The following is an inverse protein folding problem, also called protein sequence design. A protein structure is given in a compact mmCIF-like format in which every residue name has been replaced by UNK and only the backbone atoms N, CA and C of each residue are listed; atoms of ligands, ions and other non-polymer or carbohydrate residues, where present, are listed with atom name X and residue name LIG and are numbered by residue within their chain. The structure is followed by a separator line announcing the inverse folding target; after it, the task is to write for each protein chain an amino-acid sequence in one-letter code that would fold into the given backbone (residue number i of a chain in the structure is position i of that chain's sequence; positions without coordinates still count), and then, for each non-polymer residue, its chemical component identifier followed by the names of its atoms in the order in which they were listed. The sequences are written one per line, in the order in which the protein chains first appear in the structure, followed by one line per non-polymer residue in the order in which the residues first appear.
data_IF_282974030986
#
_entry.id   IF_282974030986
#
_cell.length_a   1.000
_cell.length_b   1.000
_cell.length_c   1.000
_cell.angle_alpha   90.00
_cell.angle_beta   90.00
_cell.angle_gamma   90.00
#
_symmetry.space_group_name_H-M   'P 1'
#
loop_
_entity.id
_entity.type
_entity.pdbx_description
1 polymer ?
#
# COMPACT_ATOMS: atom_id res chain seq x y z
N UNK A 1 11.54 -12.33 -16.72
CA UNK A 1 10.37 -11.75 -16.06
C UNK A 1 9.92 -10.51 -17.47
N UNK A 2 10.51 -9.30 -17.46
CA UNK A 2 10.06 -8.31 -18.33
C UNK A 2 9.45 -8.82 -19.39
N UNK A 3 9.94 -9.48 -20.24
CA UNK A 3 9.28 -10.49 -21.84
C UNK A 3 8.12 -10.84 -21.47
N UNK A 4 8.09 -11.74 -20.22
CA UNK A 4 6.42 -12.36 -19.99
C UNK A 4 5.40 -10.92 -19.69
N UNK A 5 5.81 -9.79 -19.39
CA UNK A 5 4.99 -9.09 -18.55
C UNK A 5 4.50 -7.97 -19.93
N UNK A 6 5.17 -8.01 -20.77
CA UNK A 6 5.66 -6.52 -22.05
C UNK A 6 4.20 -7.82 -22.77
N UNK A 7 4.63 -9.17 -22.99
CA UNK A 7 3.51 -9.82 -23.63
C UNK A 7 1.99 -9.63 -23.50
N UNK A 8 1.96 -9.06 -21.86
CA UNK A 8 0.98 -9.42 -21.25
C UNK A 8 0.01 -8.02 -21.74
N UNK A 9 0.63 -6.69 -21.40
CA UNK A 9 0.53 -5.65 -22.05
C UNK A 9 0.01 -5.45 -23.81
N UNK A 10 0.68 -6.13 -24.15
CA UNK A 10 0.08 -6.17 -26.06
C UNK A 10 -0.99 -6.84 -26.03
N UNK A 11 -1.44 -7.68 -25.08
CA UNK A 11 -2.28 -9.10 -25.26
C UNK A 11 -3.42 -8.04 -24.12
N UNK A 12 -3.44 -7.49 -23.67
CA UNK A 12 -4.53 -6.50 -22.66
C UNK A 12 -5.45 -5.04 -23.90
N UNK A 13 -3.92 -4.87 -24.51
CA UNK A 13 -4.27 -3.55 -25.49
C UNK A 13 -5.08 -4.67 -27.04
N UNK A 14 -4.66 -5.48 -27.02
CA UNK A 14 -5.55 -6.39 -27.85
C UNK A 14 -6.84 -6.70 -27.60
N UNK A 15 -7.00 -6.82 -26.10
CA UNK A 15 -8.28 -7.81 -25.38
C UNK A 15 -8.39 -8.86 -25.33
N UNK A 16 -7.09 -9.69 -25.72
CA UNK A 16 -6.36 -11.10 -25.37
C UNK A 16 -6.77 -11.62 -24.23
N UNK A 17 -6.18 -10.72 -23.36
CA UNK A 17 -5.95 -10.79 -21.98
C UNK A 17 -6.56 -10.16 -20.92
N UNK A 18 -7.43 -10.74 -19.49
CA UNK A 18 -7.97 -9.70 -18.56
C UNK A 18 -6.65 -9.64 -17.35
N UNK A 19 -7.45 -8.30 -16.37
CA UNK A 19 -6.61 -7.43 -15.72
C UNK A 19 -6.04 -8.87 -14.43
N UNK A 20 -6.95 -9.86 -14.74
CA UNK A 20 -6.70 -10.80 -13.72
C UNK A 20 -4.93 -11.66 -13.76
N UNK A 21 -5.03 -11.82 -15.48
CA UNK A 21 -3.56 -12.34 -15.50
C UNK A 21 -2.37 -11.50 -15.20
N UNK A 22 -2.48 -10.20 -15.22
CA UNK A 22 -1.46 -9.40 -14.96
C UNK A 22 -1.35 -9.83 -12.93
N UNK A 23 -2.48 -9.40 -13.03
CA UNK A 23 -2.32 -9.89 -11.36
C UNK A 23 -1.87 -11.00 -10.87
N UNK A 24 -2.12 -12.22 -11.51
CA UNK A 24 -1.26 -13.39 -11.04
C UNK A 24 0.25 -13.23 -11.03
N UNK A 25 1.05 -12.67 -11.87
CA UNK A 25 2.35 -12.36 -12.11
C UNK A 25 3.00 -11.42 -10.70
N UNK A 26 2.06 -10.87 -10.39
CA UNK A 26 2.80 -9.94 -9.87
C UNK A 26 3.09 -10.68 -8.14
N UNK A 27 4.19 -10.26 -7.77
CA UNK A 27 4.68 -10.18 -6.22
C UNK A 27 3.75 -9.41 -4.97
N UNK A 28 3.67 -10.32 -3.95
CA UNK A 28 3.25 -9.69 -2.53
C UNK A 28 2.89 -7.83 -2.81
N UNK A 29 4.59 -7.22 -2.93
CA UNK A 29 4.47 -5.92 -2.63
C UNK A 29 4.20 -5.10 -3.89
N UNK A 30 4.00 -5.70 -5.15
CA UNK A 30 3.34 -4.92 -6.15
C UNK A 30 2.45 -5.28 -6.40
N UNK A 31 1.68 -6.56 -6.00
CA UNK A 31 0.04 -6.60 -5.65
C UNK A 31 -0.29 -5.16 -4.98
N UNK A 32 0.56 -5.16 -3.21
CA UNK A 32 0.10 -4.24 -2.43
C UNK A 32 0.02 -2.91 -2.87
N UNK A 33 0.90 -2.07 -3.53
CA UNK A 33 1.05 -0.79 -4.61
C UNK A 33 -0.31 -0.93 -5.62
N UNK A 34 -0.49 -2.09 -6.51
CA UNK A 34 -1.44 -2.25 -7.27
C UNK A 34 -2.89 -1.84 -6.55
N UNK A 35 -2.91 -2.41 -5.51
CA UNK A 35 -4.25 -2.22 -4.55
C UNK A 35 -4.91 -0.99 -4.23
N UNK A 36 -3.61 -0.12 -3.79
CA UNK A 36 -3.65 0.97 -3.36
C UNK A 36 -4.15 2.04 -4.97
N UNK A 37 -3.65 2.25 -5.84
CA UNK A 37 -3.77 2.54 -7.00
C UNK A 37 -5.71 1.82 -7.27
N UNK A 38 -5.60 1.31 -6.99
CA UNK A 38 -7.27 0.44 -7.87
C UNK A 38 -7.93 1.12 -6.44
N UNK A 39 -8.07 0.95 -5.04
CA UNK A 39 -8.82 1.43 -3.79
C UNK A 39 -8.98 2.91 -4.19
N UNK A 40 -7.90 3.58 -4.20
CA UNK A 40 -7.85 5.31 -4.55
C UNK A 40 -8.61 6.10 -5.81
N UNK A 41 -8.49 5.02 -6.40
CA UNK A 41 -8.62 5.46 -8.11
C UNK A 41 -8.29 7.05 -8.38
N UNK A 42 -6.91 7.86 -8.11
CA UNK A 42 -6.53 9.04 -7.97
C UNK A 42 -5.50 9.11 -8.53
N UNK A 43 -4.89 10.27 -9.17
CA UNK A 43 -3.39 10.15 -9.27
C UNK A 43 -2.38 10.41 -7.73
N UNK A 44 -1.34 9.60 -7.32
CA UNK A 44 -0.85 9.71 -6.27
C UNK A 44 0.80 9.79 -6.56
N UNK A 45 1.50 10.34 -5.74
CA UNK A 45 2.75 10.38 -5.62
C UNK A 45 3.38 9.04 -4.62
N UNK A 46 4.33 8.60 -4.45
CA UNK A 46 5.35 7.71 -4.38
C UNK A 46 4.85 7.73 -2.53
N UNK A 47 4.78 8.68 -2.08
CA UNK A 47 4.97 8.89 -0.71
C UNK A 47 3.61 8.46 -0.28
N UNK A 48 2.58 9.33 -0.97
CA UNK A 48 0.99 9.04 -0.48
C UNK A 48 0.69 7.09 -0.74
N UNK A 49 1.16 6.61 -1.68
CA UNK A 49 1.18 5.17 -1.81
C UNK A 49 1.22 4.49 -0.90
N UNK A 50 2.56 4.49 -0.51
CA UNK A 50 3.48 4.04 1.37
C UNK A 50 2.83 4.70 2.23
N UNK A 51 1.80 5.85 2.56
CA UNK A 51 1.18 6.14 3.55
C UNK A 51 0.01 5.25 3.75
N UNK A 52 -0.91 5.46 2.43
CA UNK A 52 -2.06 4.22 2.29
C UNK A 52 -1.38 2.83 2.93
N UNK A 53 -0.16 2.66 2.50
CA UNK A 53 -0.14 0.85 3.10
C UNK A 53 -0.25 1.09 4.62
N UNK A 54 0.87 2.08 5.38
CA UNK A 54 0.98 2.20 6.27
C UNK A 54 -0.07 2.34 7.43
N UNK A 55 -1.21 2.90 6.48
CA UNK A 55 -2.49 3.95 7.39
C UNK A 55 -3.43 2.15 7.45
N UNK A 56 -3.51 1.88 6.17
CA UNK A 56 -4.40 0.32 6.22
C UNK A 56 -4.07 -0.64 7.71
N UNK A 57 -2.61 -0.52 8.28
CA UNK A 57 -1.92 -1.50 8.96
C UNK A 57 -2.20 -0.97 10.38
N UNK A 58 -2.38 0.48 10.59
CA UNK A 58 -2.83 1.37 11.92
C UNK A 58 -3.93 1.01 11.66
N UNK A 59 -5.02 1.37 10.91
CA UNK A 59 -6.10 0.76 11.37
C UNK A 59 -6.62 -0.05 11.99
N UNK A 60 -6.24 -1.55 11.50
CA UNK A 60 -6.27 -2.69 11.71
C UNK A 60 -5.49 -3.32 13.12
N UNK A 61 -4.65 -2.39 13.49
CA UNK A 61 -4.05 -2.75 14.49
C UNK A 61 -4.12 -1.97 15.87
N UNK A 62 -5.00 -1.26 15.58
CA UNK A 62 -6.19 -0.32 15.96
C UNK A 62 -7.53 -1.38 16.44
N UNK A 63 -7.55 -1.96 15.53
CA UNK A 63 -9.13 -2.62 15.92
C UNK A 63 -8.28 -4.19 16.70
N UNK A 64 -7.64 -3.96 16.42
CA UNK A 64 -6.96 -5.36 17.18
C UNK A 64 -6.54 -4.78 18.46
N UNK A 65 -6.70 -3.93 18.58
CA UNK A 65 -6.22 -3.32 20.15
C UNK A 65 -7.17 -3.56 21.04
N UNK A 66 -8.12 -2.77 19.98
CA UNK A 66 -9.38 -2.51 20.91
C UNK A 66 -9.87 -4.54 21.05
N UNK A 67 -10.00 -4.88 20.43
CA UNK A 67 -10.46 -6.05 20.62
C UNK A 67 -9.90 -6.95 21.89
N UNK A 68 -8.40 -6.66 21.90
CA UNK A 68 -7.82 -7.39 22.73
C UNK A 68 -8.04 -6.78 24.30
N UNK A 69 -8.11 -5.44 24.49
CA UNK A 69 -8.69 -4.49 25.56
C UNK A 69 -9.87 -4.69 25.89
N UNK A 70 -10.81 -5.52 24.80
CA UNK A 70 -12.54 -5.55 25.70
C UNK A 70 -13.60 -4.10 25.27
N UNK A 71 -12.70 -3.06 24.30
CA UNK A 71 -13.03 -1.63 24.19
C UNK A 71 -14.11 -1.88 23.07
N UNK A 72 -13.81 -3.36 21.71
CA UNK A 72 -14.77 -3.50 20.84
C UNK A 72 -15.17 -5.15 21.13
N UNK A 73 -16.18 -5.37 20.80
CA UNK A 73 -16.48 -7.05 20.83
C UNK A 73 -16.51 -7.81 19.22
N UNK A 74 -16.17 -6.47 18.26
CA UNK A 74 -15.88 -6.64 17.17
C UNK A 74 -14.76 -7.47 16.39
N UNK A 75 -14.83 -8.46 15.15
CA UNK A 75 -13.46 -8.94 14.93
C UNK A 75 -13.05 -8.11 14.25
N UNK A 76 -11.71 -7.91 14.30
CA UNK A 76 -10.76 -7.03 13.48
C UNK A 76 -10.99 -7.60 12.28
N UNK A 77 -10.56 -6.36 11.50
CA UNK A 77 -10.80 -6.27 9.81
C UNK A 77 -8.89 -6.91 9.24
N UNK A 78 -9.30 -7.67 8.84
CA UNK A 78 -7.57 -7.84 7.47
C UNK A 78 -7.47 -6.51 7.15
N UNK A 79 -5.94 -6.57 7.02
CA UNK A 79 -5.67 -5.29 6.17
C UNK A 79 -6.19 -5.29 4.49
N UNK A 80 -6.76 -4.41 4.03
CA UNK A 80 -7.44 -4.04 2.98
C UNK A 80 -6.51 -4.08 1.47
N UNK A 81 -5.49 -3.25 2.03
CA UNK A 81 -4.13 -3.33 0.44
C UNK A 81 -3.25 -4.37 0.72
N UNK A 82 -3.01 -5.02 1.23
CA UNK A 82 -1.62 -5.52 1.65
C UNK A 82 -1.56 -7.02 1.58
N UNK A 83 -1.19 -7.60 0.73
CA UNK A 83 -1.05 -9.15 0.62
C UNK A 83 0.08 -10.51 0.62
N UNK A 84 0.83 -9.22 1.30
CA UNK A 84 2.03 -10.14 1.65
C UNK A 84 2.22 -10.32 3.45
N UNK A 85 3.06 -11.18 3.98
CA UNK A 85 2.46 -11.65 4.93
C UNK A 85 2.78 -10.75 6.38
N UNK A 86 2.44 -10.99 7.33
CA UNK A 86 1.96 -10.02 8.73
C UNK A 86 1.95 -11.11 9.65
N UNK A 87 1.88 -10.24 10.97
CA UNK A 87 1.82 -10.82 12.40
C UNK A 87 1.46 -10.19 13.26
N UNK A 88 0.08 -10.41 12.97
CA UNK A 88 -1.02 -9.16 14.39
C UNK A 88 -1.26 -10.22 15.60
N UNK A 89 0.02 -11.02 16.02
CA UNK A 89 0.09 -11.91 17.85
C UNK A 89 -0.36 -10.76 18.70
N UNK A 90 -1.20 -11.13 19.64
CA UNK A 90 -1.20 -10.06 20.86
C UNK A 90 -0.09 -9.65 21.54
N UNK A 91 0.76 -10.05 21.39
CA UNK A 91 2.88 -9.74 21.43
C UNK A 91 2.92 -8.65 20.67
N UNK A 92 2.99 -8.88 19.39
CA UNK A 92 3.24 -7.72 18.97
C UNK A 92 2.72 -6.74 18.41
N UNK A 93 0.90 -6.83 18.68
CA UNK A 93 0.10 -5.90 19.24
C UNK A 93 0.35 -5.05 19.74
N UNK A 94 0.56 -5.18 21.32
CA UNK A 94 0.46 -4.66 22.69
C UNK A 94 2.11 -4.09 22.53
N UNK A 95 3.00 -5.03 21.85
CA UNK A 95 4.49 -4.19 22.04
C UNK A 95 4.43 -3.25 21.10
N UNK A 96 3.90 -3.40 19.93
CA UNK A 96 3.61 -2.11 19.06
C UNK A 96 2.70 -1.06 19.75
N UNK A 97 1.36 -0.71 20.31
CA UNK A 97 1.43 -0.12 21.28
C UNK A 97 1.92 0.89 22.40
N UNK A 98 2.90 -0.27 22.83
CA UNK A 98 3.75 0.20 23.96
C UNK A 98 4.78 1.15 23.00
N UNK A 99 5.17 0.69 22.18
CA UNK A 99 6.52 1.53 21.37
C UNK A 99 6.05 3.10 20.95
N UNK A 100 4.91 3.12 20.48
CA UNK A 100 3.92 3.72 20.64
C UNK A 100 3.68 5.03 20.71
N UNK A 101 3.21 4.86 22.49
CA UNK A 101 3.25 5.77 23.67
C UNK A 101 4.30 6.41 23.61
N UNK A 102 5.57 5.47 24.06
CA UNK A 102 7.15 5.84 24.02
C UNK A 102 7.67 7.13 23.32
N UNK A 103 6.94 7.27 22.16
CA UNK A 103 7.62 7.63 20.83
C UNK A 103 6.57 9.27 21.08
N UNK A 104 5.29 9.10 21.95
CA UNK A 104 4.24 10.27 21.55
C UNK A 104 3.07 10.17 20.49
N UNK A 105 3.09 9.06 19.45
CA UNK A 105 2.58 9.29 18.43
C UNK A 105 0.97 9.00 19.03
N UNK A 106 0.15 9.90 18.32
CA UNK A 106 -1.34 9.62 18.62
C UNK A 106 -1.88 9.27 17.26
N UNK A 107 -1.69 7.97 17.72
CA UNK A 107 -2.59 6.68 16.40
C UNK A 107 -4.07 6.95 16.86
N UNK A 108 -4.72 7.36 17.98
CA UNK A 108 -6.37 7.47 17.77
C UNK A 108 -6.58 8.26 16.93
N UNK A 109 -6.32 9.26 16.35
CA UNK A 109 -6.40 9.83 15.08
C UNK A 109 -5.64 9.75 14.24
N UNK A 110 -5.66 8.99 13.04
CA UNK A 110 -4.63 8.57 12.38
C UNK A 110 -4.79 9.36 11.06
N UNK A 111 -5.26 10.03 10.63
CA UNK A 111 -5.65 10.93 9.89
C UNK A 111 -4.62 12.27 10.25
N UNK A 112 -4.25 12.65 11.54
CA UNK A 112 -3.46 13.88 11.83
C UNK A 112 -1.79 13.29 11.69
N UNK A 113 -1.48 11.74 11.37
CA UNK A 113 -0.42 11.85 11.28
C UNK A 113 0.66 12.55 10.30
N UNK A 114 1.52 13.14 10.76
CA UNK A 114 2.45 13.56 9.23
C UNK A 114 3.23 12.37 8.83
N UNK A 115 3.78 12.80 7.36
CA UNK A 115 4.56 12.12 7.03
C UNK A 115 5.77 11.67 7.78
N UNK A 116 6.08 12.39 8.42
CA UNK A 116 7.64 11.87 9.64
C UNK A 116 6.71 10.99 10.40
N UNK A 117 5.80 11.13 11.02
CA UNK A 117 5.27 10.02 11.80
C UNK A 117 4.78 8.57 11.00
N UNK A 118 4.51 8.76 10.17
CA UNK A 118 3.70 7.42 9.68
C UNK A 118 5.20 6.82 9.07
N UNK A 119 6.29 7.39 8.80
CA UNK A 119 7.82 7.10 8.69
C UNK A 119 8.62 5.95 10.48
N UNK A 120 8.37 6.66 11.18
CA UNK A 120 8.25 6.31 12.07
C UNK A 120 7.59 4.99 12.84
N UNK A 121 6.26 4.84 12.32
CA UNK A 121 5.25 4.02 12.14
C UNK A 121 6.05 2.53 11.57
N UNK A 122 6.06 2.93 10.45
CA UNK A 122 6.86 1.80 9.57
C UNK A 122 7.84 1.11 9.85
N UNK A 123 8.79 2.19 10.40
CA UNK A 123 10.15 1.61 11.14
C UNK A 123 9.54 0.33 12.61
N UNK A 124 8.69 1.24 12.89
CA UNK A 124 8.17 0.16 14.20
C UNK A 124 7.82 -1.41 13.85
N UNK A 125 6.87 -1.34 12.74
CA UNK A 125 6.23 -2.16 11.98
C UNK A 125 7.51 -3.40 11.65
N UNK A 126 8.36 -2.96 11.42
CA UNK A 126 9.44 -3.56 10.41
C UNK A 126 10.23 -4.09 12.12
N UNK A 127 10.37 -3.38 12.82
CA UNK A 127 11.08 -3.44 14.42
C UNK A 127 10.76 -4.82 14.90
N UNK A 128 9.43 -4.64 14.88
CA UNK A 128 8.31 -5.67 15.28
C UNK A 128 8.07 -7.03 14.82
N UNK A 129 8.66 -7.12 13.49
CA UNK A 129 7.98 -8.26 12.50
C UNK A 129 6.57 -8.53 11.79
N UNK A 130 5.94 -7.21 12.28
CA UNK A 130 4.28 -6.68 11.77
C UNK A 130 4.41 -6.88 10.59
N UNK A 131 5.11 -6.15 9.87
CA UNK A 131 5.20 -5.83 8.42
C UNK A 131 6.35 -5.08 8.24
N UNK A 132 6.79 -5.94 6.40
CA UNK A 132 7.51 -5.39 6.03
C UNK A 132 7.59 -4.46 5.01
N UNK A 133 6.41 -3.47 5.17
CA UNK A 133 5.86 -2.63 4.19
C UNK A 133 7.41 -1.97 3.36
N UNK A 134 7.71 -2.07 2.02
CA UNK A 134 7.70 -1.70 1.13
C UNK A 134 8.82 -0.20 0.76
N UNK A 135 10.26 -0.01 0.89
CA UNK A 135 10.71 1.49 1.28
C UNK A 135 10.28 2.17 0.03
N UNK A 136 10.40 3.59 0.10
CA UNK A 136 9.75 4.67 -0.92
C UNK A 136 10.81 4.32 -2.13
N UNK A 137 12.04 3.91 -2.39
CA UNK A 137 12.54 3.38 -3.49
C UNK A 137 12.03 2.07 -4.14
N UNK A 138 11.67 1.33 -3.49
CA UNK A 138 11.17 -0.04 -4.03
C UNK A 138 9.46 0.46 -4.72
N UNK A 139 9.03 0.94 -3.48
CA UNK A 139 7.66 1.65 -4.42
C UNK A 139 7.54 2.31 -5.53
N UNK A 140 8.88 3.55 -5.79
CA UNK A 140 9.63 4.19 -6.90
C UNK A 140 9.15 3.05 -7.93
N UNK A 141 10.57 1.83 -7.95
CA UNK A 141 10.67 1.11 -8.82
C UNK A 141 9.02 0.68 -9.13
N UNK A 142 8.55 -0.15 -8.58
CA UNK A 142 7.20 -0.69 -8.89
C UNK A 142 5.88 0.16 -9.91
N UNK A 143 6.33 1.47 -9.26
CA UNK A 143 5.44 2.33 -9.99
C UNK A 143 5.93 2.81 -11.43
N UNK A 144 7.62 2.64 -11.55
CA UNK A 144 8.27 2.82 -12.84
C UNK A 144 8.06 1.40 -13.85
N UNK A 145 8.01 0.47 -13.28
CA UNK A 145 7.97 -1.04 -13.65
C UNK A 145 6.42 -0.59 -14.30
N UNK A 146 5.39 -0.64 -13.53
CA UNK A 146 3.60 -0.55 -14.15
C UNK A 146 3.72 0.82 -15.42
N UNK A 147 4.60 1.33 -14.90
CA UNK A 147 4.43 2.66 -16.26
C UNK A 147 5.33 2.10 -17.49
N UNK A 148 6.27 1.58 -17.35
CA UNK A 148 7.09 0.63 -18.46
C UNK A 148 6.55 -0.22 -19.25
N UNK A 149 4.92 -0.76 -18.56
CA UNK A 149 4.38 -1.98 -18.67
C UNK A 149 3.17 -0.85 -19.19
N UNK A 150 2.47 0.02 -19.47
CA UNK A 150 1.53 1.11 -19.13
C UNK A 150 0.45 0.86 -18.88
N UNK A 151 0.47 0.31 -17.52
CA UNK A 151 -0.31 -0.07 -16.80
C UNK A 151 -1.11 0.84 -15.92
N UNK A 152 -0.02 1.69 -15.85
CA UNK A 152 0.37 3.11 -15.10
C UNK A 152 0.79 4.48 -15.75
N UNK A 153 0.54 5.22 -15.36
CA UNK A 153 0.53 6.89 -16.42
C UNK A 153 1.42 7.58 -15.21
N UNK A 154 2.40 8.41 -15.51
CA UNK A 154 2.72 9.22 -14.76
C UNK A 154 2.67 10.50 -14.88
N UNK A 155 2.74 11.91 -13.81
CA UNK A 155 3.04 13.14 -14.78
C UNK A 155 3.83 13.64 -13.88
N UNK A 156 4.06 15.34 -14.15
CA UNK A 156 4.60 16.24 -13.23
C UNK A 156 3.58 16.35 -12.40
N UNK A 157 3.60 16.74 -11.20
CA UNK A 157 3.03 17.30 -10.09
C UNK A 157 3.16 19.17 -10.45
N UNK A 158 2.03 19.80 -11.06
CA UNK A 158 2.29 21.39 -11.80
C UNK A 158 2.34 21.73 -10.04
N UNK A 159 1.53 21.42 -8.74
CA UNK A 159 1.42 22.13 -7.67
C UNK A 159 3.13 22.42 -6.83
N UNK A 160 4.14 22.30 -7.68
CA UNK A 160 5.19 22.96 -7.57
C UNK A 160 6.85 22.39 -7.04
N UNK A 161 6.39 21.01 -6.36
CA UNK A 161 7.70 20.02 -5.64
C UNK A 161 8.32 19.16 -6.60
N UNK A 162 7.80 19.24 -8.10
CA UNK A 162 8.48 18.34 -9.05
C UNK A 162 8.03 16.77 -8.73
N UNK A 163 7.29 16.60 -7.76
CA UNK A 163 7.27 15.09 -7.62
C UNK A 163 6.35 14.61 -8.80
N UNK A 164 6.73 13.25 -9.01
CA UNK A 164 6.01 12.12 -10.41
C UNK A 164 4.77 11.70 -9.50
N UNK A 165 3.77 11.80 -10.23
CA UNK A 165 1.96 11.08 -9.92
C UNK A 165 1.82 10.32 -10.74
N UNK A 166 2.15 8.92 -9.90
CA UNK A 166 0.70 7.86 -10.54
C UNK A 166 -0.30 7.45 -10.67
N UNK A 167 -0.82 7.33 -11.64
CA UNK A 167 -2.58 6.59 -12.05
C UNK A 167 -2.51 5.64 -12.93
N UNK A 168 -3.62 4.60 -12.60
CA UNK A 168 -3.90 3.66 -13.28
C UNK A 168 -4.21 4.11 -14.72
N UNK A 169 -3.43 3.78 -16.19
CA UNK A 169 -4.30 3.97 -17.13
C UNK A 169 -5.73 3.74 -17.79
N UNK A 170 -6.00 4.99 -17.63
CA UNK A 170 -7.30 5.23 -18.08
C UNK A 170 -8.03 4.13 -19.14
N UNK A 171 -7.29 3.54 -20.11
CA UNK A 171 -7.57 2.33 -21.28
C UNK A 171 -7.86 0.90 -20.65
N UNK A 172 -6.76 0.89 -19.42
CA UNK A 172 -7.38 -0.36 -18.20
C UNK A 172 -8.24 -0.04 -17.34
N UNK A 173 -8.73 1.07 -16.54
CA UNK A 173 -9.84 1.44 -15.58
C UNK A 173 -11.02 0.55 -15.58
N UNK A 174 -11.39 0.99 -17.30
CA UNK A 174 -12.79 0.66 -17.59
C UNK A 174 -13.08 -1.16 -17.37
N UNK A 175 -11.90 -2.03 -16.79
CA UNK A 175 -11.76 -3.60 -16.72
C UNK A 175 -11.42 -3.50 -15.22
N UNK A 176 -11.59 -2.66 -14.65
CA UNK A 176 -11.37 -2.96 -13.14
C UNK A 176 -12.81 -2.21 -12.27
N UNK A 177 -13.33 -2.44 -12.45
CA UNK A 177 -15.40 -2.12 -12.33
C UNK A 177 -15.72 -3.73 -12.29
#
# INVERSE_FOLDING_TARGET
MEEAIQKLVEAIDRGDIDIEGFEYLLTAEEKSVWNVLKTYKRAMNVNEVREALIYDFVLVLRSEYDFLTRKSRSIPPLPSLWVGDYDLSEENVREFFKEIRKKGLDIDNPRSLTSREMRVIADILKKKGIVSIPSHKMVERILKDFESLGVVISRPDRSGKGKTLYAINPRLAKFLE
#
